data_IF_100139973217
#
_entry.id   IF_100139973217
#
_cell.length_a   1.000
_cell.length_b   1.000
_cell.length_c   1.000
_cell.angle_alpha   90.00
_cell.angle_beta   90.00
_cell.angle_gamma   90.00
#
_symmetry.space_group_name_H-M   'P 1'
#
loop_
_entity.id
_entity.type
_entity.pdbx_description
1 polymer ?
#
# COMPACT_ATOMS: atom_id res chain seq x y z
N UNK A 1 -3.20 12.32 1.85
CA UNK A 1 -3.36 11.42 3.02
C UNK A 1 -1.93 11.62 3.64
N UNK A 2 -1.35 11.37 4.70
CA UNK A 2 -0.31 11.38 5.04
C UNK A 2 0.23 9.95 5.70
N UNK A 3 1.18 9.63 5.59
CA UNK A 3 1.84 8.26 6.12
C UNK A 3 1.67 8.01 7.34
N UNK A 4 2.07 9.37 8.42
CA UNK A 4 1.32 9.94 9.51
C UNK A 4 -0.09 9.70 10.08
N UNK A 5 -0.78 10.16 9.35
CA UNK A 5 -2.15 9.79 9.36
C UNK A 5 -2.82 8.10 9.26
N UNK A 6 -1.72 7.67 8.30
CA UNK A 6 -2.64 5.92 8.36
C UNK A 6 -2.13 5.17 9.75
N UNK A 7 -0.76 5.38 10.08
CA UNK A 7 -0.41 5.01 11.37
C UNK A 7 -1.06 5.34 12.27
N UNK A 8 -1.66 6.11 12.67
CA UNK A 8 -2.36 6.81 13.78
C UNK A 8 -3.87 5.87 13.78
N UNK A 9 -4.32 6.34 12.18
CA UNK A 9 -5.32 5.39 12.24
C UNK A 9 -5.38 3.90 12.65
N UNK A 10 -4.20 3.51 11.88
CA UNK A 10 -4.07 1.72 12.77
C UNK A 10 -3.93 1.72 14.38
N UNK A 11 -3.09 2.22 14.62
CA UNK A 11 -3.10 2.52 16.18
C UNK A 11 -3.87 2.71 17.04
N UNK A 12 -4.78 3.38 16.70
CA UNK A 12 -6.03 3.68 17.32
C UNK A 12 -7.15 2.93 16.95
N UNK A 13 -7.21 2.12 16.02
CA UNK A 13 -7.94 0.96 16.32
C UNK A 13 -7.77 -0.12 15.89
N UNK A 14 -6.73 -0.45 15.90
CA UNK A 14 -6.28 -2.09 15.59
C UNK A 14 -5.25 -2.01 17.14
N UNK A 15 -5.54 -3.08 17.75
CA UNK A 15 -4.90 -3.73 18.90
C UNK A 15 -3.76 -4.40 18.27
N UNK A 16 -2.70 -4.04 18.13
CA UNK A 16 -1.22 -4.15 17.83
C UNK A 16 -0.74 -4.67 18.75
N UNK A 17 0.32 -5.73 19.12
CA UNK A 17 0.93 -6.20 19.64
C UNK A 17 2.21 -5.70 19.24
N UNK A 18 3.56 -5.57 20.64
CA UNK A 18 4.81 -5.14 20.08
C UNK A 18 5.85 -5.05 19.37
N UNK A 19 4.97 -6.49 18.80
CA UNK A 19 6.10 -7.48 17.92
C UNK A 19 5.01 -7.67 16.53
N UNK A 20 4.20 -6.70 16.18
CA UNK A 20 3.74 -6.53 15.07
C UNK A 20 4.03 -5.62 14.27
N UNK A 21 4.67 -5.99 12.93
CA UNK A 21 4.76 -4.83 12.14
C UNK A 21 3.97 -4.79 10.50
N UNK A 22 3.99 -3.64 9.97
CA UNK A 22 3.17 -3.52 8.50
C UNK A 22 3.99 -2.90 7.87
N UNK A 23 4.40 -3.60 6.48
CA UNK A 23 5.20 -2.92 5.59
C UNK A 23 3.91 -1.78 4.63
N UNK A 24 4.97 -0.43 4.73
CA UNK A 24 3.61 0.61 3.82
C UNK A 24 4.50 0.94 2.63
N UNK A 25 4.11 0.62 1.81
CA UNK A 25 4.58 1.30 0.18
C UNK A 25 4.65 2.69 0.13
N UNK A 26 5.76 2.94 0.35
CA UNK A 26 5.84 5.17 0.44
C UNK A 26 5.54 5.18 -0.97
N UNK A 27 5.07 6.70 -0.84
CA UNK A 27 4.38 6.96 -2.16
C UNK A 27 3.00 6.82 -2.40
N UNK A 28 2.19 6.02 -2.00
CA UNK A 28 1.06 5.38 -1.89
C UNK A 28 -0.19 5.75 -1.14
N UNK A 29 0.29 6.70 -0.48
CA UNK A 29 -0.52 6.80 0.81
C UNK A 29 -2.09 7.64 0.68
N UNK A 30 -2.62 8.13 -0.83
CA UNK A 30 -3.60 8.10 -1.21
C UNK A 30 -4.10 6.87 -2.14
N UNK A 31 -3.45 5.68 -2.02
CA UNK A 31 -3.77 4.79 -2.34
C UNK A 31 -4.60 3.76 -1.54
N UNK A 32 -3.95 4.24 -0.06
CA UNK A 32 -4.45 3.33 0.93
C UNK A 32 -6.57 2.78 1.12
N UNK A 33 -6.28 1.90 1.71
CA UNK A 33 -7.97 1.17 1.57
C UNK A 33 -8.05 0.64 2.76
N UNK A 34 -6.75 0.22 3.82
CA UNK A 34 -7.41 -0.06 4.91
C UNK A 34 -6.09 -1.66 5.07
N UNK A 35 -6.72 -2.30 5.73
CA UNK A 35 -5.84 -3.47 6.51
C UNK A 35 -6.55 -4.40 6.86
N UNK A 36 -5.81 -5.60 6.61
CA UNK A 36 -6.46 -7.15 7.11
C UNK A 36 -7.25 -7.42 8.17
N UNK A 37 -8.10 -7.89 8.39
CA UNK A 37 -8.19 -8.45 9.48
C UNK A 37 -7.48 -9.61 10.36
N UNK A 38 -7.24 -10.73 9.78
CA UNK A 38 -6.67 -11.79 10.38
C UNK A 38 -4.82 -11.39 10.21
N UNK A 39 -4.14 -12.07 11.20
CA UNK A 39 -2.87 -12.28 11.26
C UNK A 39 -2.15 -12.84 9.99
N UNK A 40 -1.02 -12.58 9.57
CA UNK A 40 -0.33 -11.69 9.86
C UNK A 40 -1.09 -10.29 9.01
N UNK A 41 -0.93 -9.01 9.66
CA UNK A 41 -1.61 -7.62 9.12
C UNK A 41 -0.58 -7.45 8.15
N UNK A 42 -1.90 -6.94 7.22
CA UNK A 42 -1.12 -6.46 5.72
C UNK A 42 -1.61 -5.39 5.55
N UNK A 43 -1.64 -4.02 4.53
CA UNK A 43 -1.52 -3.12 4.03
C UNK A 43 -2.25 -3.15 3.07
N UNK A 44 -3.65 -3.05 2.46
CA UNK A 44 -4.21 -2.79 1.05
C UNK A 44 -4.36 -1.65 0.89
N UNK A 45 -4.09 -1.78 -0.76
CA UNK A 45 -4.25 -0.68 -1.38
C UNK A 45 -5.21 -0.65 -2.89
N UNK A 46 -5.46 0.09 -3.38
CA UNK A 46 -5.85 0.51 -4.65
C UNK A 46 -5.16 0.56 -6.02
N UNK A 47 -4.81 -0.56 -6.86
CA UNK A 47 -4.07 -0.58 -7.53
C UNK A 47 -4.16 0.28 -8.42
N UNK A 48 -5.43 0.97 -8.83
CA UNK A 48 -5.28 2.02 -10.26
C UNK A 48 -5.11 3.42 -9.27
N UNK A 49 -5.46 3.90 -8.03
CA UNK A 49 -4.79 4.99 -7.21
C UNK A 49 -3.23 4.82 -7.35
N UNK A 50 -2.68 3.91 -7.12
CA UNK A 50 -1.31 3.34 -6.94
C UNK A 50 -0.79 3.76 -8.39
N UNK A 51 -0.76 3.74 -9.48
CA UNK A 51 -0.77 3.87 -11.08
C UNK A 51 -1.03 5.17 -11.19
N UNK A 52 -2.47 5.86 -10.71
CA UNK A 52 -1.89 7.72 -10.91
C UNK A 52 -1.06 8.53 -10.02
N UNK A 53 -0.68 7.74 -8.79
CA UNK A 53 0.25 8.03 -7.72
C UNK A 53 2.05 8.36 -8.54
N UNK A 54 2.07 6.68 -8.91
CA UNK A 54 3.50 7.04 -10.14
C UNK A 54 3.22 8.49 -11.07
N UNK A 55 2.40 7.85 -12.17
CA UNK A 55 2.24 9.20 -13.23
C UNK A 55 2.21 10.62 -12.43
N UNK A 56 1.73 10.95 -11.62
CA UNK A 56 1.85 12.25 -10.93
C UNK A 56 2.91 12.63 -10.19
N UNK A 57 3.70 11.42 -9.57
CA UNK A 57 5.30 11.57 -9.24
C UNK A 57 6.39 11.52 -9.86
N UNK A 58 6.39 10.59 -10.99
CA UNK A 58 7.71 10.84 -12.01
C UNK A 58 7.21 10.88 -13.42
N UNK A 59 5.60 11.27 -13.71
CA UNK A 59 5.63 12.12 -14.75
C UNK A 59 6.58 11.73 -16.13
N UNK A 60 5.77 9.84 -16.17
CA UNK A 60 6.07 8.85 -16.89
C UNK A 60 4.71 9.21 -17.64
N UNK A 61 4.34 8.27 -19.03
CA UNK A 61 3.45 7.75 -19.09
C UNK A 61 2.76 6.71 -19.01
N UNK A 62 1.65 6.32 -19.40
CA UNK A 62 0.82 5.26 -18.68
C UNK A 62 1.14 3.88 -18.52
N UNK A 63 2.04 3.35 -19.94
CA UNK A 63 2.57 1.94 -20.12
C UNK A 63 3.76 2.02 -19.24
N UNK A 64 4.82 2.79 -19.22
CA UNK A 64 5.72 3.25 -18.24
C UNK A 64 5.37 3.42 -17.12
N UNK A 65 4.07 3.71 -16.45
CA UNK A 65 3.85 3.36 -14.61
C UNK A 65 3.05 2.37 -14.81
N UNK A 66 2.54 1.45 -15.61
CA UNK A 66 1.91 0.10 -15.24
C UNK A 66 3.40 -0.89 -15.16
N UNK A 67 4.21 -0.72 -15.91
CA UNK A 67 5.37 -1.77 -15.78
C UNK A 67 6.02 -1.53 -14.48
N UNK A 68 6.30 -0.24 -14.26
CA UNK A 68 6.95 0.17 -12.87
C UNK A 68 6.02 -0.08 -11.37
N UNK A 69 4.60 -0.23 -11.90
CA UNK A 69 3.92 -0.69 -10.81
C UNK A 69 4.02 -1.93 -10.50
N UNK A 70 3.62 -2.93 -12.00
CA UNK A 70 3.70 -4.25 -11.88
C UNK A 70 5.13 -4.72 -11.06
N UNK A 71 6.49 -4.54 -11.14
CA UNK A 71 7.67 -4.94 -10.31
C UNK A 71 7.60 -5.05 -8.97
N UNK A 72 6.86 -3.47 -8.44
CA UNK A 72 6.58 -2.78 -7.57
C UNK A 72 5.41 -3.73 -6.59
N UNK A 73 4.32 -4.72 -7.46
CA UNK A 73 3.48 -5.47 -6.66
C UNK A 73 3.65 -6.88 -6.68
N UNK A 74 4.88 -7.25 -7.38
CA UNK A 74 6.06 -8.46 -7.22
C UNK A 74 6.95 -8.43 -6.01
N UNK A 75 6.92 -7.24 -5.51
CA UNK A 75 8.21 -7.40 -4.30
C UNK A 75 7.38 -8.04 -3.12
N UNK A 76 8.04 -9.21 -3.31
CA UNK A 76 8.00 -9.62 -1.67
C UNK A 76 8.85 -9.51 -0.20
N UNK A 77 8.10 -8.98 0.02
CA UNK A 77 8.78 -8.53 1.97
C UNK A 77 8.18 -9.69 3.17
N UNK A 78 7.62 -10.90 2.63
CA UNK A 78 7.41 -11.85 3.81
C UNK A 78 5.64 -11.82 4.19
N UNK A 79 5.47 -12.26 5.23
CA UNK A 79 3.95 -12.83 5.85
C UNK A 79 3.20 -11.34 5.99
N UNK A 80 3.95 -9.86 5.86
CA UNK A 80 3.25 -8.84 5.88
C UNK A 80 3.70 -8.11 4.42
N UNK A 81 3.77 -8.82 3.22
CA UNK A 81 3.58 -8.08 2.12
C UNK A 81 2.42 -7.27 1.45
N UNK A 82 2.46 -6.04 1.35
CA UNK A 82 1.13 -5.34 0.81
C UNK A 82 0.16 -6.22 -0.31
N UNK A 83 -1.18 -6.13 0.07
CA UNK A 83 -2.02 -6.84 -1.01
C UNK A 83 -2.66 -5.46 -1.88
N UNK A 84 -2.81 -5.84 -3.06
CA UNK A 84 -3.11 -4.77 -4.22
C UNK A 84 -4.50 -5.30 -4.78
N UNK A 85 -5.33 -4.05 -4.61
CA UNK A 85 -6.77 -4.61 -5.49
C UNK A 85 -6.49 -3.97 -6.78
N UNK A 86 -6.85 -4.57 -7.13
CA UNK A 86 -7.20 -4.33 -8.97
C UNK A 86 -8.59 -4.76 -9.36
N UNK A 87 -9.65 -3.40 -9.48
CA UNK A 87 -11.01 -3.09 -9.36
C UNK A 87 -11.31 -3.65 -11.30
N UNK A 88 -12.12 -4.51 -11.58
CA UNK A 88 -12.08 -4.80 -12.83
C UNK A 88 -13.73 -4.02 -13.23
#
# INVERSE_FOLDING_TARGET
MTRQDILTKIINNEKFSDSEYMVLADGFEDAFIGVTIKKPKRVIYDYWKCLDCIIKKEKIDFDDAIDFLEEFVEEDFGENTPIYIKKI
#
